data_IF_273461860021
#
_entry.id   IF_273461860021
#
_cell.length_a   1.000
_cell.length_b   1.000
_cell.length_c   1.000
_cell.angle_alpha   90.00
_cell.angle_beta   90.00
_cell.angle_gamma   90.00
#
_symmetry.space_group_name_H-M   'P 1'
#
loop_
_entity.id
_entity.type
_entity.pdbx_description
1 polymer ?
#
# COMPACT_ATOMS: atom_id res chain seq x y z
N UNK A 1 4.20 4.83 2.89
CA UNK A 1 3.88 3.51 2.95
C UNK A 1 2.04 3.49 3.49
N UNK A 2 1.16 3.02 2.39
CA UNK A 2 -0.14 3.09 2.98
C UNK A 2 -0.54 1.52 3.19
N UNK A 3 -0.82 1.17 4.04
CA UNK A 3 -1.73 -0.28 4.48
C UNK A 3 -2.85 -0.19 4.30
N UNK A 4 -3.53 -0.77 3.81
CA UNK A 4 -5.19 -1.65 4.19
C UNK A 4 -5.65 -2.29 4.27
N UNK A 5 -6.32 -2.43 5.55
CA UNK A 5 -6.54 -3.90 6.66
C UNK A 5 -8.13 -4.13 5.79
N UNK A 6 -8.01 -5.32 5.40
CA UNK A 6 -9.27 -6.32 4.67
C UNK A 6 -9.38 -7.63 4.93
N UNK A 7 -10.72 -7.70 5.91
CA UNK A 7 -10.88 -9.46 6.19
C UNK A 7 -11.47 -9.99 5.51
N UNK A 8 -12.40 -9.21 4.08
CA UNK A 8 -12.83 -9.56 2.83
C UNK A 8 -12.61 -8.66 2.01
N UNK A 9 -11.80 -9.55 0.99
CA UNK A 9 -11.93 -8.53 -0.33
C UNK A 9 -12.73 -8.89 -1.65
N UNK A 10 -13.15 -7.31 -1.47
CA UNK A 10 -14.20 -7.36 -2.75
C UNK A 10 -13.65 -6.31 -4.18
N UNK A 11 -14.68 -7.40 -4.84
CA UNK A 11 -14.68 -6.05 -6.12
C UNK A 11 -14.44 -4.80 -6.25
N UNK A 12 -15.66 -4.14 -5.00
CA UNK A 12 -15.11 -2.61 -4.82
C UNK A 12 -13.73 -2.29 -4.18
N UNK A 13 -13.07 -2.99 -3.57
CA UNK A 13 -11.69 -3.18 -2.86
C UNK A 13 -10.47 -3.23 -4.32
N UNK A 14 -10.96 -4.02 -4.93
CA UNK A 14 -10.12 -3.93 -6.36
C UNK A 14 -10.04 -2.81 -7.37
N UNK A 15 -11.70 -2.22 -7.07
CA UNK A 15 -11.95 -1.06 -8.19
C UNK A 15 -10.64 0.27 -7.20
N UNK A 16 -11.02 0.12 -5.81
CA UNK A 16 -10.40 1.44 -5.12
C UNK A 16 -9.09 1.05 -4.67
N UNK A 17 -8.09 -0.04 -5.26
CA UNK A 17 -6.87 -0.67 -5.02
C UNK A 17 -6.36 -0.34 -6.42
N UNK A 18 -6.87 0.03 -7.65
CA UNK A 18 -6.24 0.48 -8.66
C UNK A 18 -6.10 2.07 -8.78
N UNK A 19 -7.35 2.56 -8.22
CA UNK A 19 -7.41 4.13 -8.14
C UNK A 19 -6.32 4.76 -7.19
N UNK A 20 -5.81 3.96 -5.54
CA UNK A 20 -5.15 4.26 -5.68
C UNK A 20 -3.26 4.09 -5.62
N UNK A 21 -3.23 3.08 -6.71
CA UNK A 21 -2.15 2.77 -7.62
C UNK A 21 -1.86 3.66 -8.27
N UNK A 22 -2.91 4.29 -9.09
CA UNK A 22 -2.39 5.64 -10.02
C UNK A 22 -2.15 7.03 -9.54
N UNK A 23 -2.66 7.10 -8.03
CA UNK A 23 -2.57 8.36 -7.43
C UNK A 23 -0.92 8.31 -6.82
N UNK A 24 -0.60 6.90 -6.62
CA UNK A 24 0.56 6.61 -5.77
C UNK A 24 1.86 6.74 -6.74
N UNK A 25 1.44 6.20 -7.98
CA UNK A 25 2.63 6.71 -8.84
C UNK A 25 2.61 8.52 -9.52
N UNK A 26 1.16 8.49 -9.33
CA UNK A 26 1.38 10.22 -9.64
C UNK A 26 2.17 11.21 -8.69
N UNK A 27 1.83 10.75 -7.70
CA UNK A 27 2.79 11.48 -5.84
C UNK A 27 4.45 11.19 -6.40
N UNK A 28 4.81 9.50 -6.77
CA UNK A 28 6.20 9.28 -7.00
C UNK A 28 7.14 10.25 -7.93
N UNK A 29 6.30 10.23 -9.11
CA UNK A 29 6.42 10.98 -10.40
C UNK A 29 7.15 12.07 -9.55
N UNK A 30 5.67 13.34 -9.20
CA UNK A 30 6.13 14.55 -8.96
C UNK A 30 7.22 14.43 -7.72
N UNK A 31 7.40 13.45 -6.77
CA UNK A 31 8.84 13.38 -6.14
C UNK A 31 8.98 13.97 -4.97
N UNK A 32 8.03 14.98 -5.05
CA UNK A 32 8.12 16.72 -3.45
C UNK A 32 7.67 15.99 -2.46
N UNK A 33 7.10 14.18 -2.19
CA UNK A 33 6.93 13.63 -1.07
C UNK A 33 7.55 12.48 -1.13
N UNK A 34 8.50 12.42 -1.21
CA UNK A 34 9.26 10.98 -1.02
C UNK A 34 8.46 10.10 -1.74
N UNK A 35 9.29 8.58 -1.30
CA UNK A 35 8.86 7.55 -2.27
C UNK A 35 7.60 6.98 -1.45
N UNK A 36 6.33 6.92 -1.78
CA UNK A 36 5.28 6.08 -1.68
C UNK A 36 4.98 4.78 -2.12
N UNK A 37 4.68 3.82 -1.46
CA UNK A 37 4.51 2.46 -1.49
C UNK A 37 3.10 2.05 -0.46
N UNK A 38 2.52 1.03 -1.57
CA UNK A 38 1.11 0.36 -0.40
C UNK A 38 1.13 -0.96 -0.35
N UNK A 39 -0.02 -1.29 0.05
CA UNK A 39 0.23 -3.23 0.74
C UNK A 39 -1.33 -3.15 1.54
N UNK A 40 -1.86 -4.56 1.34
CA UNK A 40 -3.02 -4.94 1.79
C UNK A 40 -2.83 -6.24 2.18
N UNK A 41 -3.13 -6.04 3.86
CA UNK A 41 -3.37 -6.90 4.77
C UNK A 41 -4.47 -7.66 4.85
N UNK A 42 -4.47 -8.80 4.45
CA UNK A 42 -5.81 -9.96 4.92
C UNK A 42 -6.09 -10.44 5.87
N UNK A 43 -4.77 -10.47 6.90
CA UNK A 43 -5.01 -11.38 8.32
C UNK A 43 -4.26 -10.00 9.41
N UNK A 44 -4.67 -9.82 10.42
CA UNK A 44 -3.88 -8.71 11.36
C UNK A 44 -2.62 -9.67 11.82
N UNK A 45 -2.32 -10.75 11.60
CA UNK A 45 -1.24 -11.61 12.05
C UNK A 45 -0.09 -10.79 10.55
N UNK A 46 -0.40 -10.62 9.57
CA UNK A 46 0.49 -10.57 8.00
C UNK A 46 1.17 -8.52 8.69
N UNK A 47 0.70 -7.92 9.33
CA UNK A 47 0.53 -6.44 9.41
C UNK A 47 2.53 -6.46 9.65
N UNK A 48 2.96 -7.48 10.78
CA UNK A 48 4.30 -7.31 10.77
C UNK A 48 4.65 -7.43 10.08
N UNK A 49 5.23 -8.19 9.52
CA UNK A 49 5.50 -8.42 8.02
C UNK A 49 5.51 -7.44 7.42
N UNK A 50 4.51 -7.08 6.92
CA UNK A 50 4.33 -5.62 5.83
C UNK A 50 5.11 -4.92 5.74
N UNK A 51 5.18 -4.47 7.40
CA UNK A 51 5.61 -3.58 7.52
C UNK A 51 7.72 -3.65 8.18
N UNK A 52 7.82 -4.50 7.95
CA UNK A 52 9.29 -4.89 8.32
C UNK A 52 10.04 -4.73 6.77
N UNK A 53 9.04 -4.96 5.98
CA UNK A 53 9.41 -5.14 4.57
C UNK A 53 9.84 -3.90 3.96
N UNK A 54 8.63 -3.34 4.28
CA UNK A 54 8.46 -1.91 3.96
C UNK A 54 9.25 -0.82 4.30
N UNK A 55 9.99 -1.08 5.71
CA UNK A 55 10.97 -0.63 6.41
C UNK A 55 12.68 -0.80 5.81
N UNK A 56 12.67 -2.31 5.34
CA UNK A 56 13.70 -2.46 4.81
C UNK A 56 13.88 -2.17 3.23
N UNK A 57 13.25 -1.81 2.53
CA UNK A 57 12.97 -1.50 1.35
C UNK A 57 13.27 0.00 1.33
N UNK A 58 13.18 0.70 2.09
CA UNK A 58 13.03 2.05 2.38
C UNK A 58 14.83 2.65 2.56
N UNK A 59 15.29 1.69 2.57
CA UNK A 59 17.01 1.52 3.37
C UNK A 59 17.70 1.36 2.23
#
# INVERSE_FOLDING_TARGET
>A
MILETKGHYTQKDVAKSVFLEQWIQAVNQHGGFGFWQRDISRNPSDVKMILDRAVFLSK
#
